data_IF_670496002242
#
_entry.id   IF_670496002242
#
_cell.length_a   1.000
_cell.length_b   1.000
_cell.length_c   1.000
_cell.angle_alpha   90.00
_cell.angle_beta   90.00
_cell.angle_gamma   90.00
#
_symmetry.space_group_name_H-M   'P 1'
#
loop_
_entity.id
_entity.type
_entity.pdbx_description
1 polymer ?
#
# COMPACT_ATOMS: atom_id res chain seq x y z
N UNK A 1 -11.04 15.95 -3.84
CA UNK A 1 -10.69 15.04 -3.95
C UNK A 1 -9.78 14.24 -3.03
N UNK A 2 -9.41 13.16 -1.88
CA UNK A 2 -8.83 13.11 -0.99
C UNK A 2 -7.10 13.51 -1.07
N UNK A 3 -6.71 13.00 -2.47
CA UNK A 3 -5.05 14.07 -2.45
C UNK A 3 -4.82 14.93 -2.66
N UNK A 4 -6.18 15.88 -2.66
CA UNK A 4 -5.69 17.42 -2.49
C UNK A 4 -5.24 17.84 -0.99
N UNK A 5 -5.16 16.80 -0.15
CA UNK A 5 -4.91 17.06 1.16
C UNK A 5 -3.56 16.30 1.53
N UNK A 6 -2.94 16.19 0.38
CA UNK A 6 -1.26 14.99 0.57
C UNK A 6 -0.45 16.00 1.13
N UNK A 7 -0.68 17.42 1.53
CA UNK A 7 0.19 18.46 2.38
C UNK A 7 -0.05 18.03 3.41
N UNK A 8 -1.09 17.31 4.09
CA UNK A 8 -1.52 17.66 5.62
C UNK A 8 -1.57 15.95 5.82
N UNK A 9 -1.72 15.29 5.11
CA UNK A 9 -2.26 13.85 5.04
C UNK A 9 -1.19 12.60 4.50
N UNK A 10 -0.88 11.22 5.28
CA UNK A 10 -0.12 10.16 4.95
C UNK A 10 -1.71 9.46 4.18
N UNK A 11 -0.93 8.32 3.54
CA UNK A 11 -2.07 7.62 3.01
C UNK A 11 -1.55 6.28 3.77
N UNK A 12 -2.08 5.60 4.13
CA UNK A 12 -2.06 4.12 4.77
C UNK A 12 -2.54 3.31 3.27
N UNK A 13 -1.87 2.45 2.76
CA UNK A 13 -1.87 1.39 1.79
C UNK A 13 -1.91 -0.04 2.82
N UNK A 14 -3.23 -0.48 2.49
CA UNK A 14 -2.93 -2.31 3.33
C UNK A 14 -2.95 -3.12 2.02
N UNK A 15 -3.98 -4.12 1.87
CA UNK A 15 -3.82 -5.33 1.26
C UNK A 15 -4.42 -5.44 0.53
N UNK A 16 -5.75 -4.50 0.27
CA UNK A 16 -6.84 -4.41 -0.69
C UNK A 16 -6.23 -3.81 -1.82
N UNK A 17 -4.77 -3.36 -1.93
CA UNK A 17 -3.48 -3.08 -2.76
C UNK A 17 -3.91 -4.01 -4.13
N UNK A 18 -3.63 -5.63 -3.40
CA UNK A 18 -3.40 -6.86 -3.61
C UNK A 18 -4.26 -7.82 -4.74
N UNK A 19 -5.46 -6.87 -4.52
CA UNK A 19 -6.81 -7.41 -5.34
C UNK A 19 -7.10 -7.21 -6.57
N UNK A 20 -7.36 -8.07 -7.14
CA UNK A 20 -7.62 -8.28 -8.45
C UNK A 20 -8.75 -7.15 -9.09
N UNK A 21 -9.86 -6.66 -7.79
CA UNK A 21 -10.64 -5.68 -8.47
C UNK A 21 -10.39 -4.32 -7.86
N UNK A 22 -9.49 -4.33 -7.54
CA UNK A 22 -8.98 -3.29 -6.44
C UNK A 22 -8.66 -1.66 -7.82
N UNK A 23 -9.09 -1.62 -8.91
CA UNK A 23 -8.64 -0.56 -9.97
C UNK A 23 -8.87 0.93 -9.68
N UNK A 24 -9.71 0.90 -9.03
CA UNK A 24 -9.84 2.04 -8.54
C UNK A 24 -8.22 2.76 -7.90
N UNK A 25 -8.12 1.53 -6.72
CA UNK A 25 -6.69 1.82 -6.20
C UNK A 25 -5.36 1.84 -7.42
N UNK A 26 -5.38 0.77 -7.84
CA UNK A 26 -4.57 1.16 -9.10
C UNK A 26 -4.23 2.17 -9.40
N UNK A 27 -5.43 3.01 -9.98
CA UNK A 27 -5.14 4.17 -10.78
C UNK A 27 -4.38 5.14 -10.03
N UNK A 28 -5.32 5.71 -8.64
CA UNK A 28 -4.61 6.37 -7.61
C UNK A 28 -3.06 6.18 -7.35
N UNK A 29 -2.94 4.81 -7.18
CA UNK A 29 -1.92 4.94 -6.37
C UNK A 29 -0.24 5.84 -7.16
N UNK A 30 -0.18 5.66 -8.27
CA UNK A 30 0.75 6.73 -9.23
C UNK A 30 0.70 7.79 -8.81
N UNK A 31 -0.53 8.28 -8.25
CA UNK A 31 -0.58 9.99 -8.34
C UNK A 31 -0.69 10.46 -6.47
N UNK A 32 -0.37 9.41 -5.45
CA UNK A 32 0.01 9.96 -3.99
C UNK A 32 1.65 10.23 -4.46
N UNK A 33 1.94 11.45 -3.86
CA UNK A 33 3.19 11.75 -3.47
C UNK A 33 4.08 10.86 -2.51
N UNK A 34 5.23 10.19 -3.52
CA UNK A 34 5.95 9.02 -2.44
C UNK A 34 6.37 9.11 -1.15
N UNK A 35 6.41 10.41 -0.73
CA UNK A 35 6.72 10.79 0.62
C UNK A 35 5.57 11.09 1.56
N UNK A 36 4.64 10.71 1.15
CA UNK A 36 3.29 10.47 1.39
C UNK A 36 2.43 8.90 1.53
N UNK A 37 2.92 8.32 1.00
CA UNK A 37 2.97 6.96 1.33
C UNK A 37 3.58 6.23 2.76
N UNK A 38 2.46 5.29 3.14
CA UNK A 38 2.53 4.58 4.54
C UNK A 38 1.97 3.38 4.35
N UNK A 39 2.72 1.78 4.97
CA UNK A 39 2.07 0.76 4.39
C UNK A 39 1.88 0.28 5.79
N UNK A 40 0.55 -0.79 5.50
CA UNK A 40 -0.21 -0.97 6.51
C UNK A 40 -0.52 -2.69 6.54
N UNK A 41 -1.66 -3.18 7.62
CA UNK A 41 -1.99 -4.05 6.75
C UNK A 41 -3.07 -4.46 7.35
N UNK A 42 -3.75 -3.03 7.95
CA UNK A 42 -5.23 -3.70 9.17
C UNK A 42 -5.47 -4.92 9.56
N UNK A 43 -4.32 -5.56 10.22
CA UNK A 43 -4.28 -7.00 10.85
C UNK A 43 -5.34 -6.81 12.21
N UNK A 44 -6.61 -7.66 12.24
CA UNK A 44 -6.50 -9.19 11.64
C UNK A 44 -7.00 -9.30 10.32
N UNK A 45 -7.62 -7.87 10.09
CA UNK A 45 -8.73 -7.97 8.85
C UNK A 45 -7.88 -7.61 7.61
N UNK A 46 -8.66 -7.82 6.07
CA UNK A 46 -8.34 -7.36 4.91
C UNK A 46 -7.04 -7.89 4.07
N UNK A 47 -6.78 -9.40 4.41
CA UNK A 47 -5.45 -10.36 3.84
C UNK A 47 -5.20 -10.04 3.02
N UNK A 48 -4.16 -10.03 2.34
CA UNK A 48 -3.82 -9.28 1.07
C UNK A 48 -3.98 -10.90 0.01
N UNK A 49 -3.95 -10.88 -1.03
CA UNK A 49 -3.44 -11.93 -2.05
C UNK A 49 -2.17 -12.78 -2.10
N UNK A 50 -1.85 -14.04 -1.96
CA UNK A 50 -2.92 -14.94 -2.07
C UNK A 50 -3.72 -15.58 -0.99
N UNK A 51 -3.79 -14.71 0.10
CA UNK A 51 -4.07 -15.32 1.38
C UNK A 51 -5.82 -14.79 1.56
N UNK A 52 -6.52 -14.23 1.12
CA UNK A 52 -7.60 -13.77 1.04
C UNK A 52 -8.53 -15.08 1.73
N UNK A 53 -9.51 -14.66 2.94
CA UNK A 53 -10.18 -15.40 3.41
C UNK A 53 -9.49 -15.82 4.56
N UNK A 54 -8.22 -16.06 4.68
CA UNK A 54 -8.06 -15.73 6.28
C UNK A 54 -7.02 -14.99 7.26
N UNK A 55 -7.23 -15.37 8.56
CA UNK A 55 -6.77 -14.03 9.00
C UNK A 55 -5.62 -13.36 8.66
N UNK A 56 -5.51 -11.86 8.68
CA UNK A 56 -3.93 -11.02 8.35
C UNK A 56 -3.59 -10.94 9.80
N UNK A 57 -2.15 -11.23 9.14
CA UNK A 57 -0.95 -11.03 10.07
C UNK A 57 0.07 -9.98 9.58
N UNK A 58 0.68 -9.26 10.31
CA UNK A 58 1.69 -7.81 10.25
C UNK A 58 3.18 -8.57 8.99
N UNK A 59 3.07 -9.73 9.24
CA UNK A 59 3.84 -10.15 8.12
C UNK A 59 3.44 -10.02 7.15
N UNK A 60 2.66 -10.40 6.17
CA UNK A 60 1.83 -9.90 4.90
C UNK A 60 2.62 -8.52 4.54
N UNK A 61 3.06 -7.58 5.50
CA UNK A 61 3.99 -6.08 4.69
C UNK A 61 4.66 -6.34 3.06
N UNK A 62 5.44 -7.52 3.52
CA UNK A 62 6.38 -7.49 1.97
C UNK A 62 5.64 -7.88 0.85
N UNK A 63 4.48 -8.24 0.80
CA UNK A 63 3.59 -8.45 -0.19
C UNK A 63 2.82 -7.66 -0.49
N UNK A 64 2.64 -6.30 0.42
CA UNK A 64 2.04 -5.38 0.39
C UNK A 64 2.71 -4.48 -0.59
N UNK A 65 3.75 -4.41 0.08
CA UNK A 65 5.05 -3.17 -0.76
C UNK A 65 4.99 -3.77 -1.89
N UNK A 66 5.47 -5.29 -2.54
CA UNK A 66 5.62 -5.68 -3.59
C UNK A 66 4.61 -5.22 -4.81
N UNK A 67 3.33 -5.51 -3.93
CA UNK A 67 2.14 -5.08 -5.11
C UNK A 67 2.14 -3.20 -5.37
N UNK A 68 2.98 -2.67 -4.24
CA UNK A 68 2.04 -1.01 -4.21
C UNK A 68 4.07 -0.72 -5.43
N UNK A 69 4.67 -1.30 -4.93
CA UNK A 69 6.14 -0.85 -5.72
C UNK A 69 6.07 -1.66 -7.16
N UNK A 70 5.73 -2.35 -8.12
CA UNK A 70 5.18 -2.77 -8.91
C UNK A 70 3.79 -2.08 -9.71
N UNK A 71 3.11 -1.21 -9.01
CA UNK A 71 1.59 -0.30 -9.69
C UNK A 71 2.29 0.93 -9.74
N UNK A 72 3.39 1.75 -8.80
CA UNK A 72 4.33 2.67 -8.99
C UNK A 72 5.99 2.59 -9.94
N UNK A 73 6.11 1.75 -9.70
CA UNK A 73 7.51 0.96 -11.06
C UNK A 73 8.58 1.66 -10.13
N UNK A 74 8.54 0.79 -8.98
CA UNK A 74 9.90 1.20 -8.50
C UNK A 74 10.40 -0.37 -7.74
N UNK A 75 11.66 -0.12 -7.05
CA UNK A 75 11.75 -1.28 -6.43
C UNK A 75 11.50 -1.53 -4.86
N UNK A 76 11.50 -2.83 -4.61
CA UNK A 76 10.61 -2.68 -3.66
C UNK A 76 11.54 -2.19 -2.54
N UNK A 77 12.86 -2.53 -2.19
CA UNK A 77 13.86 -2.00 -1.54
C UNK A 77 13.54 -0.20 -1.06
N UNK A 78 13.09 0.27 -2.46
CA UNK A 78 13.36 1.65 -2.34
C UNK A 78 11.97 2.17 -1.62
N UNK A 79 10.54 1.51 -1.87
CA UNK A 79 9.68 1.95 -1.26
C UNK A 79 9.49 1.63 0.12
N UNK A 80 9.87 0.32 0.29
CA UNK A 80 10.52 0.18 2.31
C UNK A 80 11.21 0.66 2.94
N UNK A 81 12.41 1.41 2.16
CA UNK A 81 12.78 2.74 2.72
C UNK A 81 12.29 4.02 2.68
N UNK A 82 11.10 4.55 1.57
CA UNK A 82 10.84 5.60 1.96
C UNK A 82 9.54 5.38 2.55
N UNK A 83 8.35 4.25 2.76
CA UNK A 83 7.74 4.15 3.48
C UNK A 83 7.73 4.17 5.34
N UNK A 84 9.47 3.74 5.41
CA UNK A 84 10.16 3.86 6.70
C UNK A 84 10.24 5.19 6.95
N UNK A 85 10.92 6.18 6.26
CA UNK A 85 11.23 7.51 6.59
C UNK A 85 10.00 8.33 6.43
N UNK A 86 9.00 7.95 6.45
CA UNK A 86 7.49 8.81 6.18
C UNK A 86 7.08 9.21 7.43
N UNK A 87 7.52 7.48 8.20
CA UNK A 87 6.61 7.26 9.79
C UNK A 87 7.12 7.62 11.01
#
# INVERSE_FOLDING_TARGET
MLLELSDRFYYGIGGVSTFKNAKRLVEILPKIPKNRLLLETDSPYLTPHPFRGTRNSPTYIPLIAQKIAEIINIETEELASLSTHNA
#
